data_IF_570183820983
#
_entry.id   IF_570183820983
#
_cell.length_a   1.000
_cell.length_b   1.000
_cell.length_c   1.000
_cell.angle_alpha   90.00
_cell.angle_beta   90.00
_cell.angle_gamma   90.00
#
_symmetry.space_group_name_H-M   'P 1'
#
loop_
_entity.id
_entity.type
_entity.pdbx_description
1 polymer ?
#
# COMPACT_ATOMS: atom_id res chain seq x y z
N UNK A 1 10.67 -29.16 -37.19
CA UNK A 1 10.03 -28.08 -37.15
C UNK A 1 10.70 -27.15 -35.44
N UNK A 2 10.97 -26.37 -35.56
CA UNK A 2 12.02 -25.35 -34.61
C UNK A 2 11.32 -25.30 -33.24
N UNK A 3 10.91 -26.08 -32.33
CA UNK A 3 11.18 -25.60 -30.93
C UNK A 3 12.52 -25.01 -30.49
N UNK A 4 12.81 -24.12 -30.67
CA UNK A 4 13.90 -23.19 -29.86
C UNK A 4 13.14 -22.43 -28.90
N UNK A 5 13.27 -23.01 -27.79
CA UNK A 5 13.20 -22.84 -25.84
C UNK A 5 12.83 -21.45 -26.13
N UNK A 6 11.39 -20.87 -25.64
CA UNK A 6 11.54 -19.62 -25.32
C UNK A 6 12.24 -19.27 -23.94
N UNK A 7 13.05 -18.63 -23.74
CA UNK A 7 13.70 -18.62 -22.41
C UNK A 7 12.25 -18.38 -21.28
N UNK A 8 12.94 -18.58 -20.26
CA UNK A 8 11.75 -18.97 -19.16
C UNK A 8 12.45 -17.41 -18.01
N UNK A 9 12.93 -16.56 -18.76
CA UNK A 9 13.42 -15.19 -18.65
C UNK A 9 12.34 -14.07 -18.73
N UNK A 10 12.37 -13.23 -18.52
CA UNK A 10 11.40 -12.07 -18.72
C UNK A 10 11.71 -10.69 -17.93
N UNK A 11 12.54 -10.03 -18.66
CA UNK A 11 13.32 -8.62 -18.20
C UNK A 11 11.80 -7.35 -17.82
N UNK A 12 10.88 -7.64 -18.86
CA UNK A 12 9.78 -6.44 -18.19
C UNK A 12 8.90 -6.91 -17.38
N UNK A 13 8.68 -8.06 -16.95
CA UNK A 13 8.14 -8.34 -15.80
C UNK A 13 9.10 -8.50 -14.36
N UNK A 14 10.07 -8.94 -14.80
CA UNK A 14 11.70 -8.62 -13.39
C UNK A 14 11.38 -6.75 -13.48
N UNK A 15 12.19 -5.98 -14.49
CA UNK A 15 11.65 -4.92 -13.86
C UNK A 15 10.06 -3.64 -13.63
N UNK A 16 9.03 -4.99 -13.98
CA UNK A 16 7.92 -4.22 -13.72
C UNK A 16 7.80 -4.41 -11.52
N UNK A 17 8.01 -5.73 -11.45
CA UNK A 17 8.25 -6.32 -9.84
C UNK A 17 9.34 -5.35 -9.45
N UNK A 18 10.02 -5.13 -9.34
CA UNK A 18 10.94 -4.62 -9.09
C UNK A 18 10.88 -2.49 -8.30
N UNK A 19 9.78 -2.19 -9.93
CA UNK A 19 9.08 -1.64 -9.86
C UNK A 19 7.82 -1.12 -8.62
N UNK A 20 7.15 -2.11 -8.48
CA UNK A 20 6.21 -2.28 -7.10
C UNK A 20 7.56 -2.38 -5.88
N UNK A 21 8.16 -3.15 -5.51
CA UNK A 21 9.07 -3.22 -5.02
C UNK A 21 9.48 -2.12 -4.36
N UNK A 22 9.98 -1.44 -5.25
CA UNK A 22 10.71 0.28 -4.63
C UNK A 22 9.24 1.08 -4.49
N UNK A 23 7.88 1.15 -5.01
CA UNK A 23 6.81 1.45 -4.09
C UNK A 23 6.53 1.01 -3.48
N UNK A 24 6.88 -0.43 -2.64
CA UNK A 24 6.32 -0.79 -1.46
C UNK A 24 6.93 -0.73 -0.30
N UNK A 25 8.50 -0.66 -0.55
CA UNK A 25 9.41 0.34 0.00
C UNK A 25 9.16 1.64 0.87
N UNK A 26 8.84 2.77 -0.17
CA UNK A 26 8.94 3.75 -0.22
C UNK A 26 7.10 3.70 0.32
N UNK A 27 6.40 2.83 0.51
CA UNK A 27 4.86 2.97 1.57
C UNK A 27 5.23 2.45 2.89
N UNK A 28 6.47 1.53 3.30
CA UNK A 28 6.85 1.60 4.47
C UNK A 28 7.41 2.63 4.72
N UNK A 29 8.28 3.59 4.51
CA UNK A 29 8.93 5.15 4.96
C UNK A 29 7.74 5.87 5.21
N UNK A 30 6.95 5.78 4.43
CA UNK A 30 6.09 6.73 4.13
C UNK A 30 4.88 6.75 5.63
N UNK A 31 4.67 5.47 6.02
CA UNK A 31 4.09 4.72 6.77
C UNK A 31 4.54 4.86 8.32
N UNK A 32 6.07 4.75 8.08
CA UNK A 32 6.92 4.67 9.27
C UNK A 32 6.19 6.84 9.81
N UNK A 33 7.01 7.38 8.59
CA UNK A 33 6.60 8.35 9.09
C UNK A 33 5.11 9.31 9.47
N UNK A 34 3.61 8.44 8.68
CA UNK A 34 2.91 8.80 9.72
C UNK A 34 2.54 7.96 10.89
N UNK A 35 3.03 6.93 10.97
CA UNK A 35 2.80 6.20 12.48
C UNK A 35 3.80 7.33 13.34
N UNK A 36 4.63 7.58 13.23
CA UNK A 36 5.87 8.82 13.88
C UNK A 36 5.62 10.28 14.31
N UNK A 37 4.33 10.72 13.17
CA UNK A 37 3.57 11.82 13.24
C UNK A 37 2.74 11.74 13.93
N UNK A 38 2.36 10.87 14.42
CA UNK A 38 0.91 10.38 14.95
C UNK A 38 0.00 10.41 14.09
N UNK A 39 -0.05 10.55 13.04
CA UNK A 39 -1.10 10.61 11.10
C UNK A 39 -2.08 9.68 11.40
N UNK A 40 -1.57 8.38 12.00
CA UNK A 40 -2.82 7.68 11.50
C UNK A 40 -3.66 7.18 11.86
N UNK A 41 -4.53 8.18 12.36
CA UNK A 41 -5.96 8.29 12.65
C UNK A 41 -6.54 9.92 11.99
N UNK A 42 -6.14 10.77 11.38
CA UNK A 42 -6.46 11.60 11.12
C UNK A 42 -7.53 11.55 9.68
N UNK A 43 -7.71 10.63 9.14
CA UNK A 43 -8.48 10.77 8.44
C UNK A 43 -9.63 9.53 9.08
N UNK A 44 -10.48 9.97 9.47
CA UNK A 44 -11.99 8.77 9.85
C UNK A 44 -12.70 8.40 8.55
N UNK A 45 -12.90 8.24 7.76
CA UNK A 45 -13.19 7.74 6.74
C UNK A 45 -12.81 6.93 5.77
N UNK A 46 -13.33 6.18 5.08
CA UNK A 46 -13.21 4.96 4.13
C UNK A 46 -13.60 5.05 3.26
N UNK A 47 -12.67 6.47 2.07
CA UNK A 47 -13.07 6.57 0.74
C UNK A 47 -12.34 5.98 0.04
N UNK A 48 -12.47 4.44 -0.77
CA UNK A 48 -11.18 4.09 -1.34
C UNK A 48 -11.02 4.11 -2.82
N UNK A 49 -11.99 5.04 -3.47
CA UNK A 49 -11.97 5.67 -4.87
C UNK A 49 -12.04 7.27 -4.45
N UNK A 50 -12.67 8.36 -4.33
CA UNK A 50 -12.67 9.30 -4.20
C UNK A 50 -11.84 9.76 -3.33
N UNK A 51 -11.79 9.49 -2.08
CA UNK A 51 -10.04 9.53 -0.96
C UNK A 51 -8.80 9.62 -1.78
N UNK A 52 -8.82 9.58 -3.25
CA UNK A 52 -7.43 10.25 -4.13
C UNK A 52 -7.21 11.32 -4.20
N UNK A 53 -8.54 12.15 -4.17
CA UNK A 53 -8.56 13.52 -3.99
C UNK A 53 -8.51 14.44 -2.61
N UNK A 54 -7.49 14.84 -2.03
CA UNK A 54 -7.52 15.58 -0.92
C UNK A 54 -8.37 16.54 -0.94
N UNK A 55 -9.04 16.76 0.26
CA UNK A 55 -10.40 18.40 0.67
C UNK A 55 -9.50 19.28 -0.03
N UNK A 56 -10.47 20.02 -1.37
CA UNK A 56 -10.37 20.97 -2.57
C UNK A 56 -10.73 22.52 -1.89
N UNK A 57 -11.70 22.06 -0.89
CA UNK A 57 -12.33 23.83 -0.66
C UNK A 57 -12.08 23.91 0.91
N UNK A 58 -12.05 25.28 1.40
CA UNK A 58 -12.01 25.51 2.82
C UNK A 58 -13.32 24.74 3.58
N UNK A 59 -14.54 24.76 3.48
CA UNK A 59 -15.55 23.76 3.37
C UNK A 59 -15.24 22.45 3.45
N UNK A 60 -14.60 21.42 3.31
CA UNK A 60 -14.14 20.12 2.95
C UNK A 60 -13.15 19.88 4.04
N UNK A 61 -11.96 20.85 4.01
CA UNK A 61 -11.49 20.79 5.25
C UNK A 61 -11.93 20.93 5.94
N UNK A 62 -12.68 22.13 6.63
CA UNK A 62 -13.49 21.90 8.01
C UNK A 62 -14.69 20.78 7.92
N UNK A 63 -14.95 20.20 6.95
CA UNK A 63 -15.34 19.02 7.25
C UNK A 63 -15.09 17.92 7.91
N UNK A 64 -13.89 17.68 7.19
CA UNK A 64 -12.74 16.86 7.71
C UNK A 64 -12.13 16.71 9.14
N UNK A 65 -12.10 18.56 9.27
CA UNK A 65 -11.68 18.61 10.71
C UNK A 65 -12.64 18.83 12.15
N UNK A 66 -13.31 18.61 11.27
CA UNK A 66 -14.97 18.37 12.13
C UNK A 66 -15.63 16.82 12.88
N UNK A 67 -14.98 16.08 11.76
CA UNK A 67 -14.88 14.23 11.97
C UNK A 67 -14.23 14.12 12.77
N UNK A 68 -12.74 14.45 12.77
CA UNK A 68 -11.36 14.66 13.58
C UNK A 68 -11.95 14.97 14.93
N UNK A 69 -12.64 16.06 15.06
CA UNK A 69 -12.99 16.55 16.63
C UNK A 69 -13.56 15.22 17.40
N UNK A 70 -14.10 14.79 16.74
CA UNK A 70 -15.10 13.39 17.25
C UNK A 70 -14.62 12.35 17.41
N UNK A 71 -12.86 12.05 17.50
CA UNK A 71 -12.33 11.08 18.07
C UNK A 71 -11.52 11.08 19.15
N UNK A 72 -10.90 10.12 20.18
CA UNK A 72 -10.18 10.04 21.15
C UNK A 72 -9.09 10.83 20.94
N UNK A 73 -8.37 11.05 19.99
CA UNK A 73 -7.48 11.11 19.29
C UNK A 73 -7.12 12.96 19.28
N UNK A 74 -8.18 13.92 19.22
CA UNK A 74 -8.34 15.47 19.21
C UNK A 74 -8.82 15.22 20.88
N UNK A 75 -9.67 14.62 21.18
CA UNK A 75 -9.98 14.94 22.65
C UNK A 75 -8.90 14.87 23.81
N UNK A 76 -7.94 13.90 23.79
CA UNK A 76 -7.06 13.18 24.53
C UNK A 76 -5.12 14.35 24.53
N UNK A 77 -5.17 14.39 23.39
CA UNK A 77 -4.02 14.57 23.18
C UNK A 77 -3.79 15.71 21.94
N UNK A 78 -4.86 15.86 20.90
CA UNK A 78 -4.67 17.38 20.06
C UNK A 78 -5.42 18.44 20.44
N UNK A 79 -6.12 18.62 21.84
CA UNK A 79 -7.44 19.40 22.33
C UNK A 79 -6.75 21.03 21.97
N UNK A 80 -7.75 21.49 21.10
CA UNK A 80 -7.25 23.05 21.15
C UNK A 80 -6.20 22.78 19.57
N UNK A 81 -6.11 21.89 18.60
CA UNK A 81 -5.42 22.07 17.67
C UNK A 81 -6.20 22.82 16.43
N UNK A 82 -5.45 23.51 15.79
CA UNK A 82 -5.94 24.27 14.49
C UNK A 82 -5.73 23.55 13.55
N UNK A 83 -7.00 24.27 12.75
CA UNK A 83 -6.71 23.31 11.33
C UNK A 83 -5.89 23.53 11.24
N UNK A 84 -4.40 24.34 10.82
CA UNK A 84 -3.41 24.44 10.12
C UNK A 84 -2.56 22.74 10.60
N UNK A 85 -2.56 22.85 12.12
CA UNK A 85 -2.16 21.10 12.53
C UNK A 85 -2.37 20.66 11.99
N UNK A 86 -3.96 20.08 11.92
CA UNK A 86 -4.74 19.31 11.96
C UNK A 86 -4.07 18.65 10.28
N UNK A 87 -3.96 20.10 9.05
CA UNK A 87 -3.22 19.68 7.84
C UNK A 87 -2.35 18.84 7.58
N UNK A 88 -1.41 19.12 8.72
CA UNK A 88 -0.13 18.61 8.78
C UNK A 88 -0.35 17.22 8.59
N UNK A 89 -1.02 17.04 10.13
CA UNK A 89 -1.33 15.28 10.45
C UNK A 89 -1.99 14.50 8.89
N UNK A 90 -3.10 15.37 8.51
CA UNK A 90 -4.03 15.00 7.56
C UNK A 90 -2.87 14.45 6.32
N UNK A 91 -2.06 15.40 5.58
CA UNK A 91 -1.34 15.23 4.44
C UNK A 91 -0.36 13.70 4.60
N UNK A 92 0.23 13.07 5.75
CA UNK A 92 0.68 12.54 5.64
C UNK A 92 0.09 11.06 5.78
N UNK A 93 -1.12 11.26 6.61
CA UNK A 93 -2.04 9.93 5.78
C UNK A 93 -2.57 9.77 4.98
N UNK A 94 -2.75 10.82 4.18
CA UNK A 94 -3.53 10.72 3.12
C UNK A 94 -1.98 10.19 1.68
N UNK A 95 -1.10 10.99 1.83
CA UNK A 95 -0.36 10.62 1.27
C UNK A 95 0.26 9.24 1.38
N UNK A 96 0.32 8.71 2.91
CA UNK A 96 0.24 7.23 2.72
C UNK A 96 -0.72 6.31 1.86
N UNK A 97 -2.10 6.45 2.44
CA UNK A 97 -3.10 5.83 1.45
C UNK A 97 -3.31 6.10 0.21
N UNK A 98 -2.78 7.40 -0.52
CA UNK A 98 -2.54 7.46 -2.31
C UNK A 98 -1.78 6.54 -2.55
N UNK A 99 -0.29 6.37 -2.22
CA UNK A 99 0.72 5.49 -2.08
C UNK A 99 -0.13 4.44 -1.83
N UNK A 100 -0.62 3.60 -1.09
CA UNK A 100 -1.32 2.62 -1.50
C UNK A 100 -2.02 2.17 -2.35
N UNK A 101 -2.96 3.39 -2.71
CA UNK A 101 -4.06 3.10 -4.24
C UNK A 101 -3.11 2.72 -5.12
N UNK A 102 -1.95 3.93 -5.53
CA UNK A 102 -0.74 3.92 -6.42
C UNK A 102 0.47 2.26 -6.65
N UNK A 103 0.58 1.74 -5.18
CA UNK A 103 0.60 0.66 -5.38
C UNK A 103 0.12 -0.56 -5.98
N UNK A 104 -1.61 -0.82 -5.70
CA UNK A 104 -2.37 -1.71 -6.30
C UNK A 104 -2.41 -1.16 -7.55
N UNK A 105 -3.02 0.08 -8.09
CA UNK A 105 -2.72 -0.20 -9.57
C UNK A 105 -1.12 0.06 -10.71
N UNK A 106 -0.26 0.28 -9.71
CA UNK A 106 1.32 -0.47 -10.18
C UNK A 106 1.33 -1.79 -10.49
N UNK A 107 1.11 -2.55 -9.84
CA UNK A 107 0.89 -4.28 -9.33
C UNK A 107 -0.76 -4.15 -10.29
N UNK A 108 -1.72 -4.00 -10.66
CA UNK A 108 -2.70 -4.52 -11.12
C UNK A 108 -2.53 -4.76 -12.64
N UNK A 109 -2.51 -3.11 -12.60
CA UNK A 109 -2.61 -2.98 -14.18
C UNK A 109 -1.59 -3.52 -15.41
N UNK A 110 0.15 -3.26 -14.94
CA UNK A 110 1.05 -4.48 -15.88
C UNK A 110 0.40 -6.07 -15.65
N UNK A 111 -0.14 -6.50 -13.80
CA UNK A 111 -0.31 -7.79 -14.22
C UNK A 111 -1.32 -8.18 -14.99
N UNK A 112 -2.34 -7.41 -15.57
CA UNK A 112 -3.69 -7.79 -15.81
C UNK A 112 -2.78 -7.89 -17.48
N UNK A 113 -1.75 -6.94 -17.68
CA UNK A 113 -1.57 -6.58 -19.18
C UNK A 113 -0.73 -8.07 -19.59
N UNK A 114 0.38 -8.18 -18.88
CA UNK A 114 1.05 -9.58 -19.18
C UNK A 114 0.91 -10.40 -18.44
N UNK A 115 -0.68 -11.14 -17.86
CA UNK A 115 -0.92 -11.82 -17.83
C UNK A 115 -1.35 -12.16 -19.36
N UNK A 116 -2.51 -11.37 -19.91
CA UNK A 116 -3.31 -11.44 -21.30
C UNK A 116 -2.42 -11.85 -22.51
N UNK A 117 -1.10 -10.94 -22.17
CA UNK A 117 -0.09 -11.18 -23.43
C UNK A 117 0.61 -12.59 -23.38
N UNK A 118 0.73 -13.24 -22.01
CA UNK A 118 1.65 -14.35 -21.72
C UNK A 118 3.00 -14.04 -21.58
N UNK A 119 3.16 -12.79 -21.36
CA UNK A 119 4.87 -12.44 -20.82
C UNK A 119 5.25 -12.79 -19.79
N UNK A 120 4.16 -13.52 -18.64
CA UNK A 120 4.59 -14.14 -17.15
C UNK A 120 4.69 -15.27 -17.44
N UNK A 121 6.01 -15.60 -17.29
CA UNK A 121 6.62 -16.86 -17.04
C UNK A 121 5.65 -17.84 -15.97
N UNK A 122 4.99 -18.95 -16.68
CA UNK A 122 3.84 -20.21 -16.52
C UNK A 122 4.40 -20.45 -14.96
N UNK A 123 5.82 -20.81 -14.25
CA UNK A 123 6.06 -21.03 -12.88
C UNK A 123 5.73 -19.93 -12.08
N UNK A 124 6.09 -18.34 -12.66
CA UNK A 124 5.60 -17.50 -11.38
C UNK A 124 3.87 -17.07 -11.74
N UNK A 125 3.63 -17.05 -12.39
CA UNK A 125 1.71 -17.01 -12.46
C UNK A 125 1.51 -17.22 -10.73
N UNK A 126 1.60 -18.01 -10.27
CA UNK A 126 0.73 -18.39 -8.88
C UNK A 126 1.47 -17.78 -7.93
N UNK A 127 3.03 -17.03 -8.04
CA UNK A 127 3.57 -16.59 -7.62
C UNK A 127 2.74 -14.89 -7.40
N UNK A 128 2.75 -14.51 -8.65
CA UNK A 128 2.11 -12.68 -9.23
C UNK A 128 0.57 -13.27 -8.41
N UNK A 129 -0.26 -14.25 -8.31
CA UNK A 129 -1.45 -14.04 -7.92
C UNK A 129 -1.09 -13.68 -6.38
N UNK A 130 -0.68 -14.61 -5.87
CA UNK A 130 -0.02 -14.66 -4.30
C UNK A 130 0.43 -13.35 -3.77
N UNK A 131 1.23 -12.90 -4.65
CA UNK A 131 1.44 -11.29 -3.97
C UNK A 131 0.16 -10.09 -4.62
N UNK A 132 -0.38 -10.75 -5.54
CA UNK A 132 -1.83 -9.75 -5.72
C UNK A 132 -2.74 -9.89 -4.07
N UNK A 133 -3.03 -10.99 -4.09
CA UNK A 133 -3.40 -11.49 -2.69
C UNK A 133 -2.68 -10.93 -1.66
N UNK A 134 -1.48 -10.67 -1.45
CA UNK A 134 -0.98 -9.90 0.04
C UNK A 134 -1.17 -8.56 -0.41
N UNK A 135 -0.91 -7.95 -1.31
CA UNK A 135 -0.92 -6.80 -1.38
C UNK A 135 -2.94 -6.60 -0.94
N UNK A 136 -3.75 -6.98 -1.55
CA UNK A 136 -4.97 -6.80 -0.89
C UNK A 136 -5.35 -7.02 0.34
N UNK A 137 -4.34 -8.21 1.08
CA UNK A 137 -4.42 -8.52 2.19
C UNK A 137 -4.04 -7.19 3.37
N UNK A 138 -2.81 -6.64 2.62
CA UNK A 138 -2.16 -5.43 3.31
C UNK A 138 -3.53 -4.55 3.26
N UNK A 139 -3.85 -3.70 1.98
CA UNK A 139 -5.24 -2.96 2.41
C UNK A 139 -6.11 -3.15 3.46
N UNK A 140 -6.66 -4.49 3.66
CA UNK A 140 -7.42 -5.02 4.61
C UNK A 140 -6.79 -5.24 5.89
N UNK A 141 -5.43 -5.31 6.00
CA UNK A 141 -5.32 -5.05 7.66
C UNK A 141 -5.14 -3.45 7.76
N UNK A 142 -4.36 -2.92 6.76
CA UNK A 142 -4.13 -0.88 7.33
C UNK A 142 -5.76 -0.64 7.12
N UNK A 143 -7.03 -1.36 6.90
CA UNK A 143 -7.97 -0.47 7.26
C UNK A 143 -8.31 -0.94 8.82
N UNK A 144 -8.28 -1.87 9.18
CA UNK A 144 -8.43 -2.90 10.30
C UNK A 144 -7.69 -1.84 11.35
N UNK A 145 -6.57 -1.45 11.35
CA UNK A 145 -5.82 -0.67 11.99
C UNK A 145 -7.03 1.01 12.51
N UNK A 146 -6.57 1.61 11.13
CA UNK A 146 -7.20 2.65 11.55
C UNK A 146 -8.69 2.36 12.11
N UNK A 147 -10.06 1.69 11.28
CA UNK A 147 -10.96 1.69 11.85
C UNK A 147 -11.18 1.25 13.08
N UNK A 148 -10.28 0.57 14.10
CA UNK A 148 -10.20 -0.02 15.54
C UNK A 148 -9.31 1.26 16.16
N UNK A 149 -9.49 1.97 15.73
CA UNK A 149 -8.32 3.24 16.32
C UNK A 149 -9.38 4.05 16.73
N UNK A 150 -10.68 4.48 16.03
CA UNK A 150 -11.43 5.38 15.61
C UNK A 150 -12.50 5.98 17.12
N UNK A 151 -12.94 5.07 17.83
CA UNK A 151 -14.02 4.19 19.04
C UNK A 151 -13.14 4.41 20.83
N UNK A 152 -12.01 3.51 20.19
CA UNK A 152 -11.70 3.73 21.50
C UNK A 152 -10.33 4.24 22.34
N UNK A 153 -9.46 4.43 20.93
CA UNK A 153 -8.20 4.47 21.38
C UNK A 153 -7.58 5.76 20.78
N UNK A 154 -6.29 6.31 21.44
CA UNK A 154 -5.55 7.65 20.88
C UNK A 154 -4.91 7.54 19.88
N UNK A 155 -4.58 5.87 19.25
CA UNK A 155 -3.21 5.37 18.27
C UNK A 155 -3.19 4.40 17.78
N UNK A 156 -3.16 3.61 16.94
CA UNK A 156 -3.32 2.48 16.25
C UNK A 156 -2.32 1.13 17.07
N UNK A 157 -3.12 0.07 17.39
CA UNK A 157 -2.84 -0.48 17.92
C UNK A 157 -1.28 -1.49 17.88
N UNK A 158 -0.28 -1.27 18.73
CA UNK A 158 0.73 -1.75 18.50
C UNK A 158 1.21 -3.17 17.85
N UNK A 159 0.04 -4.53 18.17
CA UNK A 159 0.13 -5.68 17.62
C UNK A 159 -0.01 -5.46 16.31
N UNK A 160 -1.35 -4.16 15.61
CA UNK A 160 -2.29 -4.57 14.23
C UNK A 160 -1.07 -4.01 13.81
N UNK A 161 -0.17 -2.79 13.97
CA UNK A 161 1.04 -2.08 13.77
C UNK A 161 2.15 -3.19 13.39
N UNK A 162 2.11 -4.08 13.95
CA UNK A 162 3.36 -5.15 13.30
C UNK A 162 2.79 -6.12 12.67
N UNK A 163 1.74 -6.55 12.88
CA UNK A 163 1.15 -7.12 11.73
C UNK A 163 1.04 -7.09 10.34
N UNK A 164 0.73 -5.78 10.42
CA UNK A 164 1.04 -5.12 8.95
C UNK A 164 2.15 -4.60 8.42
N UNK A 165 3.13 -4.42 9.00
CA UNK A 165 4.32 -4.24 8.72
C UNK A 165 4.86 -5.27 8.01
N UNK A 166 5.01 -6.38 9.41
CA UNK A 166 5.83 -7.71 8.81
C UNK A 166 5.10 -8.27 7.38
N UNK A 167 4.02 -8.40 7.29
CA UNK A 167 3.02 -8.11 6.29
C UNK A 167 3.85 -7.60 4.93
N UNK A 168 4.47 -5.96 4.84
CA UNK A 168 4.50 -5.38 4.47
C UNK A 168 6.30 -5.45 3.64
N UNK A 169 6.95 -6.10 4.73
CA UNK A 169 8.49 -6.71 4.74
C UNK A 169 8.70 -8.34 3.85
N UNK A 170 7.19 -9.19 3.73
CA UNK A 170 7.08 -10.40 3.50
C UNK A 170 6.84 -9.93 1.87
N UNK A 171 5.80 -9.37 2.00
CA UNK A 171 5.64 -8.73 0.35
C UNK A 171 6.85 -7.94 -0.14
N UNK A 172 7.39 -7.19 0.49
CA UNK A 172 9.15 -7.12 -0.37
C UNK A 172 9.60 -7.80 -0.71
N UNK A 173 10.17 -8.80 0.44
CA UNK A 173 11.04 -9.76 -0.22
C UNK A 173 10.11 -10.99 -0.86
N UNK A 174 9.23 -11.08 -1.01
CA UNK A 174 8.57 -12.05 -1.88
C UNK A 174 8.66 -11.03 -3.43
N UNK A 175 8.62 -10.32 -3.44
CA UNK A 175 8.76 -9.12 -4.24
C UNK A 175 9.92 -9.29 -4.96
N UNK A 176 10.77 -8.81 -4.68
CA UNK A 176 12.06 -8.89 -4.61
C UNK A 176 12.77 -10.29 -5.23
N UNK A 177 12.28 -10.90 -4.83
CA UNK A 177 12.41 -12.83 -4.60
C UNK A 177 11.96 -13.14 -6.25
N UNK A 178 10.48 -13.06 -6.42
CA UNK A 178 10.26 -13.49 -7.69
C UNK A 178 11.01 -12.18 -9.22
N UNK A 179 11.02 -10.98 -8.91
CA UNK A 179 11.90 -9.92 -9.74
C UNK A 179 12.74 -10.94 -9.81
N UNK A 180 14.25 -11.06 -9.17
CA UNK A 180 14.75 -11.97 -9.48
C UNK A 180 15.09 -13.54 -10.00
N UNK A 181 14.24 -14.15 -10.09
CA UNK A 181 13.50 -15.27 -10.92
C UNK A 181 13.34 -14.75 -11.59
N UNK A 182 12.65 -14.15 -12.44
CA UNK A 182 12.27 -13.39 -13.52
C UNK A 182 13.00 -12.90 -14.49
N UNK A 183 14.05 -12.20 -13.63
CA UNK A 183 15.13 -12.11 -14.14
C UNK A 183 16.69 -12.61 -14.72
N UNK A 184 16.96 -13.95 -13.82
CA UNK A 184 17.69 -14.70 -13.92
C UNK A 184 17.11 -16.32 -14.33
N UNK A 185 15.77 -16.07 -14.54
CA UNK A 185 15.33 -17.90 -14.54
C UNK A 185 16.20 -18.82 -15.32
N UNK A 186 15.96 -19.87 -15.19
CA UNK A 186 16.81 -21.20 -15.74
C UNK A 186 16.28 -21.43 -17.08
N UNK A 187 16.97 -21.60 -18.38
CA UNK A 187 16.50 -22.46 -19.35
C UNK A 187 15.81 -23.30 -19.09
N UNK A 188 14.47 -23.50 -19.49
CA UNK A 188 13.95 -25.19 -19.30
C UNK A 188 14.98 -25.94 -19.51
N UNK A 189 14.96 -27.11 -18.80
CA UNK A 189 15.34 -28.77 -18.64
C UNK A 189 14.24 -29.15 -19.79
N UNK A 190 14.75 -29.67 -20.67
CA UNK A 190 13.57 -30.67 -21.65
C UNK A 190 13.49 -31.45 -21.43
#
# INVERSE_FOLDING_TARGET
>A
MTSFLRSDRSRPVAVWLFVVAAFVLAMIVVGGATRLTDSGLSITEWKPVTGALPPMSAQDWNDEFALYKEIPQYAQLNHGMSLEQFKAIYWWEWSHRLLGRLVGAVFALPFAYFLIRREIPRRLIGRCVGLFALGGLQGAVGWWMVASGLSERVSVAPERLMVHLGLAFALLGALVWTALDAWNGAARQA
#
